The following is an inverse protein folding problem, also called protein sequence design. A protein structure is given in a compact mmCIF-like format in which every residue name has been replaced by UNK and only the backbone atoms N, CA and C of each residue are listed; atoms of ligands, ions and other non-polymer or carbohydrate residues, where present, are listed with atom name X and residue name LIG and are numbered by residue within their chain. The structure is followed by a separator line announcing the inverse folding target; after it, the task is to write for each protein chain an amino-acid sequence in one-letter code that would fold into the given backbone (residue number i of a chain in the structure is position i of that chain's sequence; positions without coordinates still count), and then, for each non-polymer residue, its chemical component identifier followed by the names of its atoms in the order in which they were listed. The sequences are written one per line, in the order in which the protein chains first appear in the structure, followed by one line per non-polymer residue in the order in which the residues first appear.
data_IF_907921676987
#
_entry.id   IF_907921676987
#
_cell.length_a   1.000
_cell.length_b   1.000
_cell.length_c   1.000
_cell.angle_alpha   90.00
_cell.angle_beta   90.00
_cell.angle_gamma   90.00
#
_symmetry.space_group_name_H-M   'P 1'
#
loop_
_entity.id
_entity.type
_entity.pdbx_description
1 polymer ?
#
# COMPACT_ATOMS: atom_id res chain seq x y z
N UNK A 1 -18.17 -0.26 -3.91
CA UNK A 1 -17.67 0.83 -2.85
C UNK A 1 -17.83 0.36 -1.53
N UNK A 2 -16.77 -0.33 -0.94
CA UNK A 2 -17.19 -0.71 0.60
C UNK A 2 -16.80 0.55 1.43
N UNK A 3 -17.67 1.64 2.06
CA UNK A 3 -17.10 2.33 2.66
C UNK A 3 -15.93 1.56 3.91
N UNK A 4 -14.87 2.28 4.57
CA UNK A 4 -14.13 1.92 5.37
C UNK A 4 -14.76 2.96 6.70
N UNK A 5 -15.41 1.89 7.63
CA UNK A 5 -15.71 2.88 8.56
C UNK A 5 -14.44 3.27 9.32
N UNK A 6 -14.69 4.72 9.67
CA UNK A 6 -13.89 5.83 10.28
C UNK A 6 -13.56 4.33 11.57
N UNK A 7 -12.88 4.35 12.48
CA UNK A 7 -11.91 4.26 13.59
C UNK A 7 -12.65 5.61 14.46
N UNK A 8 -13.51 5.09 15.40
CA UNK A 8 -13.88 6.27 16.30
C UNK A 8 -12.95 6.91 16.51
N UNK A 9 -13.39 8.77 15.73
CA UNK A 9 -12.02 9.51 15.95
C UNK A 9 -11.34 9.79 17.41
N UNK A 10 -12.46 9.32 18.56
CA UNK A 10 -12.30 9.54 19.62
C UNK A 10 -10.88 8.36 20.19
N UNK A 11 -10.77 7.57 19.28
CA UNK A 11 -9.88 6.88 19.56
C UNK A 11 -8.48 7.48 19.05
N UNK A 12 -8.07 8.27 18.56
CA UNK A 12 -7.23 8.85 17.69
C UNK A 12 -6.57 9.83 19.08
N UNK A 13 -7.40 10.10 19.46
CA UNK A 13 -7.05 11.07 20.75
C UNK A 13 -6.45 10.86 21.75
N UNK A 14 -6.20 9.54 21.77
CA UNK A 14 -5.33 8.72 22.53
C UNK A 14 -4.09 8.48 21.95
N UNK A 15 -3.61 8.66 20.39
CA UNK A 15 -2.56 8.90 19.93
C UNK A 15 -2.32 10.09 19.04
N UNK A 16 -2.13 11.36 19.75
CA UNK A 16 -2.05 12.66 19.11
C UNK A 16 -1.20 12.93 17.89
N UNK A 17 0.42 11.62 18.26
CA UNK A 17 1.12 12.16 17.21
C UNK A 17 1.18 11.02 15.64
N UNK A 18 0.15 10.28 15.72
CA UNK A 18 -0.49 10.06 14.64
C UNK A 18 -1.08 11.11 13.47
N UNK A 19 -0.07 11.37 12.09
CA UNK A 19 -0.96 11.97 11.34
C UNK A 19 -1.87 11.43 10.82
N UNK A 20 -3.04 11.62 10.31
CA UNK A 20 -4.06 10.85 9.89
C UNK A 20 -4.57 12.02 7.97
N UNK A 21 -4.53 10.99 7.22
CA UNK A 21 -4.72 11.34 6.19
C UNK A 21 -6.31 10.25 5.28
N UNK A 22 -7.08 10.78 4.64
CA UNK A 22 -8.27 10.39 4.42
C UNK A 22 -8.11 10.35 2.67
N UNK A 23 -7.91 9.68 1.56
CA UNK A 23 -8.04 9.65 0.43
C UNK A 23 -9.27 9.17 -0.32
N UNK A 24 -9.82 10.12 -0.66
CA UNK A 24 -11.45 9.86 -1.43
C UNK A 24 -11.32 10.39 -2.88
N UNK A 25 -11.92 10.14 -4.42
CA UNK A 25 -11.61 9.91 -5.03
C UNK A 25 -10.27 10.34 -5.70
N UNK A 26 -10.33 12.18 -5.82
CA UNK A 26 -8.72 12.17 -6.78
C UNK A 26 -7.97 13.65 -5.48
N UNK A 27 -9.11 13.80 -3.97
CA UNK A 27 -8.47 14.34 -3.38
C UNK A 27 -7.90 13.51 -2.12
N UNK A 28 -6.95 13.61 -1.37
CA UNK A 28 -6.48 13.99 -0.04
C UNK A 28 -7.09 15.29 1.30
N UNK A 29 -7.85 14.72 2.17
CA UNK A 29 -7.93 15.18 3.17
C UNK A 29 -6.99 14.94 4.56
N UNK A 30 -6.56 16.19 4.79
CA UNK A 30 -5.79 16.26 6.06
C UNK A 30 -5.99 16.31 7.49
N UNK A 31 -6.47 15.18 7.98
CA UNK A 31 -7.51 15.22 9.08
C UNK A 31 -6.49 15.64 10.45
N UNK A 32 -5.34 15.15 10.77
CA UNK A 32 -4.30 15.87 11.21
C UNK A 32 -2.77 15.61 10.87
N UNK A 33 -2.06 16.55 10.82
CA UNK A 33 -0.89 17.17 10.19
C UNK A 33 0.24 16.28 10.92
N UNK A 34 1.05 16.03 10.20
CA UNK A 34 2.61 15.57 10.64
C UNK A 34 3.61 16.49 9.73
N UNK A 35 4.96 16.09 10.33
CA UNK A 35 6.15 16.03 9.33
C UNK A 35 5.84 15.84 7.92
N UNK A 36 5.21 14.54 7.71
CA UNK A 36 5.32 13.71 6.44
C UNK A 36 4.41 14.75 5.47
N UNK A 37 3.44 15.04 6.08
CA UNK A 37 2.19 15.92 5.70
C UNK A 37 2.88 17.02 4.55
N UNK A 38 4.11 17.53 5.25
CA UNK A 38 4.79 18.55 4.05
C UNK A 38 5.32 18.07 2.41
N UNK A 39 4.89 16.54 2.44
CA UNK A 39 5.47 16.11 1.22
C UNK A 39 4.53 16.55 0.02
N UNK A 40 3.16 17.04 0.74
CA UNK A 40 2.11 17.78 -0.46
C UNK A 40 2.60 19.28 -1.05
N UNK A 41 3.33 19.79 -0.51
CA UNK A 41 4.03 21.05 -0.76
C UNK A 41 4.69 20.82 -2.00
N UNK A 42 5.07 19.86 -2.59
CA UNK A 42 5.68 19.57 -3.65
C UNK A 42 5.21 18.94 -4.78
N UNK A 43 3.62 18.50 -4.26
CA UNK A 43 2.95 17.24 -5.48
C UNK A 43 1.69 17.81 -5.99
N UNK A 44 1.72 17.72 -7.38
CA UNK A 44 0.22 18.08 -7.80
C UNK A 44 -1.19 17.20 -7.33
N UNK A 45 -1.06 17.07 -5.81
CA UNK A 45 -2.37 16.64 -5.70
C UNK A 45 -3.52 17.72 -4.92
N UNK A 46 -5.13 17.82 -5.12
CA UNK A 46 -5.61 18.35 -4.47
C UNK A 46 -5.52 18.12 -3.12
N UNK A 47 -4.98 19.04 -2.10
CA UNK A 47 -4.87 18.71 -0.20
C UNK A 47 -5.91 19.70 0.46
N UNK A 48 -6.47 18.80 0.64
CA UNK A 48 -7.68 19.31 1.82
C UNK A 48 -7.59 19.46 3.87
N UNK A 49 -7.03 20.51 4.14
CA UNK A 49 -6.87 20.14 5.65
C UNK A 49 -7.71 20.80 6.28
N UNK A 50 -8.98 19.57 6.51
CA UNK A 50 -10.04 19.51 7.10
C UNK A 50 -10.50 18.11 6.78
N UNK A 51 -11.93 17.90 7.26
CA UNK A 51 -12.62 16.87 6.85
C UNK A 51 -13.56 17.27 6.94
N UNK A 52 -14.58 17.81 5.86
CA UNK A 52 -15.80 18.33 5.87
C UNK A 52 -16.59 17.68 6.05
N UNK A 53 -18.11 17.80 6.70
CA UNK A 53 -19.23 17.29 6.71
C UNK A 53 -19.17 16.21 5.35
N UNK A 54 -19.24 16.87 4.42
CA UNK A 54 -19.68 15.97 2.63
C UNK A 54 -18.35 14.61 2.57
N UNK A 55 -17.51 14.75 3.59
CA UNK A 55 -16.90 13.43 3.21
C UNK A 55 -17.25 12.50 3.76
N UNK A 56 -17.71 12.39 5.02
CA UNK A 56 -19.04 11.20 5.35
C UNK A 56 -19.74 10.58 4.60
N UNK A 57 -20.10 11.32 3.50
CA UNK A 57 -21.00 10.46 2.45
C UNK A 57 -20.34 10.11 1.29
N UNK A 58 -19.24 9.95 1.53
CA UNK A 58 -18.37 10.16 0.08
C UNK A 58 -17.60 8.86 0.51
N UNK A 59 -17.46 7.93 -0.73
CA UNK A 59 -16.47 6.34 -0.89
C UNK A 59 -15.19 6.83 -0.63
N UNK A 60 -14.78 6.03 0.72
CA UNK A 60 -13.08 6.11 0.80
C UNK A 60 -12.25 5.17 0.39
N UNK A 61 -10.97 5.61 -0.46
CA UNK A 61 -10.40 4.51 -1.14
C UNK A 61 -9.36 4.14 0.09
N UNK A 62 -8.69 5.11 1.19
CA UNK A 62 -8.27 4.68 2.39
C UNK A 62 -7.85 5.45 3.24
N UNK A 63 -7.43 5.30 4.48
CA UNK A 63 -7.22 6.21 5.47
C UNK A 63 -5.49 5.88 5.55
N UNK A 64 -4.58 6.87 5.89
CA UNK A 64 -3.28 6.52 6.20
C UNK A 64 -2.84 7.46 7.33
N UNK A 65 -2.75 6.13 7.97
CA UNK A 65 -1.49 6.67 9.25
C UNK A 65 -0.28 6.70 9.40
N UNK A 66 0.00 7.86 9.52
CA UNK A 66 1.59 8.38 9.64
C UNK A 66 2.18 8.66 11.32
N UNK A 67 3.26 7.92 11.35
CA UNK A 67 4.05 8.08 12.86
C UNK A 67 4.89 7.31 13.09
N UNK A 68 6.09 7.66 13.72
CA UNK A 68 7.27 6.11 14.15
C UNK A 68 6.76 5.06 13.64
N UNK A 69 7.67 4.31 13.68
CA UNK A 69 7.13 2.38 13.61
C UNK A 69 6.77 2.33 14.61
N UNK A 70 7.56 2.67 16.00
CA UNK A 70 6.77 1.93 17.54
C UNK A 70 5.50 2.54 17.86
N UNK A 71 5.07 3.15 17.49
CA UNK A 71 3.76 4.04 17.70
C UNK A 71 2.57 3.48 16.77
N UNK A 72 3.28 2.95 15.70
CA UNK A 72 2.57 2.49 14.82
C UNK A 72 1.91 1.12 15.23
N UNK A 73 3.34 0.39 15.29
CA UNK A 73 3.35 -0.90 16.38
C UNK A 73 2.16 -1.26 16.83
N UNK A 74 1.89 -0.16 18.14
CA UNK A 74 1.24 -0.64 19.08
C UNK A 74 -0.34 -0.12 18.74
N UNK A 75 -0.51 0.30 17.52
CA UNK A 75 -1.77 0.84 17.18
C UNK A 75 -2.13 0.08 16.42
N UNK A 76 -1.59 -0.61 15.66
CA UNK A 76 -1.68 -1.93 14.24
C UNK A 76 -3.16 -2.75 14.68
N UNK A 77 -2.40 -3.58 16.05
CA UNK A 77 -3.11 -4.77 16.45
C UNK A 77 -4.59 -4.15 17.10
N UNK A 78 -4.52 -2.83 17.88
CA UNK A 78 -6.06 -2.31 18.41
C UNK A 78 -6.84 -2.19 17.26
N UNK A 79 -6.83 -2.19 16.16
CA UNK A 79 -7.22 -1.72 14.55
C UNK A 79 -7.67 -2.90 14.64
N UNK A 80 -6.71 -4.10 14.08
CA UNK A 80 -7.21 -5.77 13.68
C UNK A 80 -8.21 -6.04 14.31
N UNK A 81 -8.31 -5.46 15.93
CA UNK A 81 -9.68 -6.17 17.03
C UNK A 81 -10.61 -5.51 16.86
N UNK A 82 -10.79 -4.01 16.84
CA UNK A 82 -12.01 -3.67 17.01
C UNK A 82 -13.11 -3.22 15.61
N UNK A 83 -12.34 -3.44 14.43
CA UNK A 83 -12.68 -3.34 13.23
C UNK A 83 -13.03 -3.90 12.01
N UNK A 84 -14.53 -4.71 11.74
CA UNK A 84 -14.49 -6.15 10.65
C UNK A 84 -14.33 -5.34 9.13
N UNK A 85 -14.63 -4.19 8.56
CA UNK A 85 -14.88 -3.49 7.74
C UNK A 85 -13.45 -3.62 6.75
N UNK A 86 -12.76 -3.38 7.55
CA UNK A 86 -11.31 -3.17 6.78
C UNK A 86 -10.07 -3.18 7.45
N UNK A 87 -9.31 -3.70 6.86
CA UNK A 87 -7.99 -4.40 7.50
C UNK A 87 -6.52 -2.98 7.47
N UNK A 88 -5.10 -3.33 7.84
CA UNK A 88 -4.58 -2.56 8.16
C UNK A 88 -3.13 -3.10 8.22
N UNK A 89 -2.84 -2.59 6.24
CA UNK A 89 -1.32 -3.00 6.53
C UNK A 89 -0.52 -2.20 6.03
N UNK A 90 0.69 -2.15 6.65
CA UNK A 90 2.48 -1.64 6.41
C UNK A 90 2.78 -1.62 5.06
N UNK A 91 2.75 -0.11 4.47
CA UNK A 91 2.89 0.10 3.51
C UNK A 91 4.75 1.17 3.33
N UNK A 92 5.32 0.85 4.50
CA UNK A 92 6.57 1.82 4.72
C UNK A 92 6.72 1.61 6.24
N UNK A 93 7.78 2.46 6.53
CA UNK A 93 8.16 2.59 8.12
C UNK A 93 7.10 3.57 8.67
N UNK A 94 7.44 4.46 7.91
CA UNK A 94 6.33 5.44 9.02
C UNK A 94 4.63 5.32 8.14
N UNK A 95 4.70 4.49 7.28
CA UNK A 95 3.20 4.16 7.11
C UNK A 95 2.04 3.43 7.27
N UNK A 96 0.96 3.48 7.81
CA UNK A 96 0.09 2.30 8.01
C UNK A 96 -1.28 2.66 7.14
N UNK A 97 -1.75 1.69 5.89
CA UNK A 97 -2.96 2.40 4.71
C UNK A 97 -3.87 1.22 6.31
N UNK A 98 -5.07 2.18 5.83
CA UNK A 98 -6.36 1.33 6.82
C UNK A 98 -7.24 1.21 5.03
N UNK A 99 -7.61 -0.05 4.51
CA UNK A 99 -7.99 -0.41 3.74
C UNK A 99 -9.32 -1.17 3.64
N UNK A 100 -10.48 -1.08 2.94
CA UNK A 100 -11.47 -1.90 3.09
C UNK A 100 -11.45 -3.40 2.43
N UNK A 101 -11.96 -4.35 3.36
CA UNK A 101 -11.96 -6.04 3.44
C UNK A 101 -12.02 -6.26 1.97
N UNK A 102 -11.20 -7.34 1.12
CA UNK A 102 -10.91 -7.73 -0.06
C UNK A 102 -10.10 -7.03 -0.99
N UNK A 103 -9.43 -5.55 -0.77
CA UNK A 103 -8.90 -4.48 -1.28
C UNK A 103 -7.43 -4.89 -1.12
N UNK A 104 -6.53 -5.28 -1.91
CA UNK A 104 -5.20 -5.45 -1.98
C UNK A 104 -4.44 -5.07 -3.28
N UNK A 105 -3.07 -4.84 -2.99
CA UNK A 105 -2.06 -5.16 -4.70
C UNK A 105 -2.76 -5.50 -5.47
N UNK A 106 -2.32 -7.30 -4.79
CA UNK A 106 -2.97 -8.82 -5.32
C UNK A 106 -3.91 -8.69 -6.51
N UNK A 107 -5.18 -8.20 -5.60
CA UNK A 107 -6.36 -8.06 -5.94
C UNK A 107 -6.50 -7.01 -7.23
N UNK A 108 -5.86 -5.93 -7.19
CA UNK A 108 -5.93 -4.91 -7.95
C UNK A 108 -5.11 -5.23 -9.06
N UNK A 109 -4.29 -5.98 -9.11
CA UNK A 109 -3.21 -6.52 -10.35
C UNK A 109 -4.18 -7.45 -10.91
N UNK A 110 -4.66 -8.67 -10.21
CA UNK A 110 -5.92 -9.45 -11.13
C UNK A 110 -6.71 -8.88 -11.91
N UNK A 111 -7.15 -7.98 -11.32
CA UNK A 111 -8.15 -7.27 -11.82
C UNK A 111 -7.94 -6.55 -12.90
N UNK A 112 -6.91 -5.63 -12.93
CA UNK A 112 -6.36 -5.32 -14.10
C UNK A 112 -6.12 -6.07 -15.34
N UNK A 113 -5.39 -7.42 -14.67
CA UNK A 113 -4.95 -8.34 -15.79
C UNK A 113 -5.68 -8.72 -16.65
N UNK A 114 -7.08 -9.41 -15.87
CA UNK A 114 -7.80 -9.67 -16.54
C UNK A 114 -8.73 -8.47 -17.54
N UNK A 115 -8.83 -7.23 -16.98
CA UNK A 115 -9.46 -6.34 -17.83
C UNK A 115 -8.77 -6.11 -19.24
N UNK A 116 -7.71 -6.60 -19.13
CA UNK A 116 -6.37 -6.02 -20.20
C UNK A 116 -6.18 -7.73 -21.37
N UNK A 117 -6.43 -8.71 -20.62
CA UNK A 117 -6.63 -10.13 -21.42
C UNK A 117 -5.20 -10.29 -20.91
N UNK A 118 -4.40 -10.28 -19.94
CA UNK A 118 -3.35 -10.74 -19.57
C UNK A 118 -3.95 -12.29 -18.68
N UNK A 119 -2.96 -13.16 -19.12
CA UNK A 119 -3.24 -14.65 -18.04
C UNK A 119 -2.36 -14.19 -16.56
N UNK A 120 -2.81 -14.71 -15.69
CA UNK A 120 -1.47 -14.50 -14.21
C UNK A 120 -0.95 -14.72 -14.39
N UNK A 121 -0.29 -16.31 -14.86
CA UNK A 121 1.11 -16.72 -15.31
C UNK A 121 1.98 -15.97 -15.76
N UNK A 122 1.43 -15.27 -16.64
CA UNK A 122 2.39 -14.34 -17.61
C UNK A 122 2.75 -13.05 -16.69
N UNK A 123 2.27 -12.37 -15.05
CA UNK A 123 2.60 -11.61 -14.75
C UNK A 123 3.95 -11.52 -13.79
N UNK A 124 4.72 -10.82 -13.86
CA UNK A 124 5.65 -10.37 -12.98
C UNK A 124 5.11 -9.39 -12.17
N UNK A 125 5.30 -9.72 -11.14
CA UNK A 125 5.77 -8.60 -9.81
C UNK A 125 7.03 -8.26 -9.04
N UNK A 126 6.72 -7.24 -8.67
CA UNK A 126 7.97 -6.96 -7.63
C UNK A 126 7.54 -6.50 -6.81
N UNK A 127 8.57 -6.19 -5.31
CA UNK A 127 7.69 -5.61 -3.99
C UNK A 127 8.93 -5.76 -3.34
N UNK A 128 8.99 -4.42 -2.12
CA UNK A 128 9.52 -4.57 -1.18
C UNK A 128 8.83 -4.04 0.08
N UNK A 129 7.68 -3.91 0.40
CA UNK A 129 6.54 -3.47 1.51
C UNK A 129 5.44 -4.89 1.95
N UNK A 130 5.46 -5.04 3.12
CA UNK A 130 4.10 -5.83 3.47
C UNK A 130 2.75 -5.68 2.45
N UNK A 131 2.74 -4.38 2.01
CA UNK A 131 1.45 -4.35 1.34
C UNK A 131 1.70 -4.97 -0.48
N UNK A 132 2.79 -5.61 -0.62
CA UNK A 132 3.05 -6.11 -1.61
C UNK A 132 2.81 -7.26 -1.67
N UNK A 133 3.01 -8.08 -0.98
CA UNK A 133 2.87 -9.53 -0.16
C UNK A 133 1.49 -10.01 -1.10
N UNK A 134 1.04 -9.64 -0.87
CA UNK A 134 -0.85 -10.34 -1.78
C UNK A 134 -0.29 -10.27 -3.07
N UNK A 135 0.02 -9.32 -4.30
CA UNK A 135 0.67 -9.35 -5.46
C UNK A 135 1.65 -10.17 -5.81
N UNK A 136 2.65 -10.16 -4.70
CA UNK A 136 3.50 -10.93 -5.05
C UNK A 136 3.54 -12.78 -5.18
N UNK A 137 2.02 -12.99 -4.23
CA UNK A 137 2.08 -14.52 -4.03
C UNK A 137 0.90 -14.95 -5.22
N UNK A 138 0.36 -14.21 -5.86
CA UNK A 138 -0.32 -14.42 -6.99
C UNK A 138 0.44 -14.02 -8.37
N UNK A 139 1.46 -13.91 -8.25
CA UNK A 139 1.95 -13.16 -9.77
C UNK A 139 2.64 -14.49 -10.45
N UNK A 140 2.56 -14.84 -11.70
CA UNK A 140 3.57 -15.63 -12.21
C UNK A 140 4.68 -16.08 -12.12
N UNK A 141 5.81 -14.66 -11.65
CA UNK A 141 6.89 -14.59 -11.24
C UNK A 141 7.07 -13.78 -10.11
N UNK A 142 7.44 -13.83 -9.05
CA UNK A 142 7.60 -12.90 -7.98
C UNK A 142 9.24 -12.46 -7.97
N UNK A 143 9.29 -10.60 -7.55
CA UNK A 143 10.66 -10.54 -7.45
C UNK A 143 10.61 -9.73 -6.21
N UNK A 144 11.55 -10.08 -4.72
CA UNK A 144 11.55 -8.80 -3.93
C UNK A 144 13.03 -8.00 -3.86
N UNK A 145 12.96 -6.73 -3.76
CA UNK A 145 13.98 -5.82 -4.29
C UNK A 145 15.43 -6.07 -2.64
N UNK A 146 16.72 -6.09 -2.91
CA UNK A 146 17.57 -6.08 -2.32
C UNK A 146 17.26 -5.04 -0.21
N UNK A 147 16.69 -4.48 -0.75
CA UNK A 147 16.13 -3.55 0.35
C UNK A 147 14.63 -3.76 0.51
N UNK A 148 14.30 -4.86 0.19
CA UNK A 148 12.87 -4.85 0.71
C UNK A 148 12.79 -5.65 2.23
N UNK A 149 11.32 -5.48 2.83
CA UNK A 149 10.97 -6.25 4.04
C UNK A 149 11.76 -7.64 4.44
N UNK A 150 12.41 -8.40 5.64
CA UNK A 150 12.45 -9.92 5.71
C UNK A 150 11.20 -10.83 5.00
N UNK A 151 10.26 -10.70 5.25
CA UNK A 151 9.20 -11.08 5.09
C UNK A 151 8.78 -11.14 3.74
N UNK A 152 9.19 -9.94 3.24
CA UNK A 152 8.96 -10.60 1.02
C UNK A 152 9.64 -10.84 0.83
N UNK A 153 10.72 -10.95 1.06
CA UNK A 153 11.95 -11.69 0.71
C UNK A 153 11.55 -13.03 0.50
N UNK A 154 10.56 -13.46 1.83
CA UNK A 154 10.65 -15.01 2.28
C UNK A 154 9.35 -15.43 1.16
N UNK A 155 8.69 -14.37 0.57
CA UNK A 155 7.66 -14.61 0.12
C UNK A 155 8.00 -14.70 -1.32
N UNK A 156 9.02 -13.76 -2.02
CA UNK A 156 9.09 -13.42 -3.37
C UNK A 156 9.84 -15.29 -4.01
N UNK A 157 9.59 -15.64 -5.26
CA UNK A 157 10.46 -16.24 -5.66
C UNK A 157 11.73 -16.34 -6.10
N UNK A 158 12.17 -14.86 -6.39
CA UNK A 158 13.52 -14.62 -6.79
C UNK A 158 13.82 -13.20 -6.07
N UNK A 159 14.98 -12.74 -5.76
CA UNK A 159 15.71 -11.23 -5.58
C UNK A 159 15.97 -10.75 -6.44
N UNK A 160 16.25 -9.04 -6.45
CA UNK A 160 16.71 -8.41 -7.47
C UNK A 160 17.11 -7.65 -6.41
N UNK A 161 18.22 -6.71 -7.28
CA UNK A 161 19.13 -5.54 -6.56
C UNK A 161 18.09 -4.68 -6.47
N UNK A 162 18.86 -3.98 -4.88
CA UNK A 162 17.83 -3.07 -4.69
C UNK A 162 17.37 -1.68 -5.39
N UNK A 163 16.32 -1.40 -5.18
CA UNK A 163 15.33 -0.31 -6.10
C UNK A 163 15.90 1.22 -6.66
N UNK A 164 17.31 1.32 -5.82
CA UNK A 164 18.41 2.33 -6.37
C UNK A 164 19.25 1.37 -7.19
N UNK A 165 19.53 0.25 -7.21
CA UNK A 165 20.29 -0.53 -7.75
C UNK A 165 20.18 -1.14 -9.12
N UNK A 166 18.97 -0.31 -9.74
CA UNK A 166 18.11 -1.07 -11.31
C UNK A 166 17.33 -2.19 -11.09
N UNK A 167 16.93 -2.67 -10.21
CA UNK A 167 16.18 -3.94 -10.51
C UNK A 167 15.29 -3.93 -11.41
N UNK A 168 14.84 -3.13 -12.00
CA UNK A 168 13.56 -3.82 -13.42
C UNK A 168 14.45 -3.67 -14.38
N UNK A 169 15.61 -2.90 -14.48
CA UNK A 169 16.74 -3.42 -15.74
C UNK A 169 17.37 -4.56 -15.49
N UNK A 170 17.29 -4.90 -14.31
CA UNK A 170 17.96 -6.31 -14.04
C UNK A 170 17.29 -7.48 -14.32
N UNK A 171 15.72 -7.21 -13.63
CA UNK A 171 14.85 -8.06 -14.29
C UNK A 171 14.47 -8.23 -15.82
N UNK A 172 14.14 -7.02 -16.84
CA UNK A 172 14.26 -6.99 -17.74
C UNK A 172 15.23 -7.91 -18.45
N UNK A 173 16.46 -7.71 -18.31
CA UNK A 173 17.58 -8.41 -19.06
C UNK A 173 17.61 -9.91 -18.92
N UNK A 174 17.35 -10.36 -17.28
CA UNK A 174 16.69 -11.88 -17.13
C UNK A 174 15.83 -12.51 -17.84
N UNK A 175 14.36 -11.68 -18.17
CA UNK A 175 13.24 -12.14 -19.01
C UNK A 175 13.72 -12.33 -20.23
N UNK A 176 14.75 -11.26 -20.98
CA UNK A 176 15.34 -11.33 -22.48
C UNK A 176 16.09 -12.74 -22.67
N UNK A 177 16.71 -13.09 -21.77
CA UNK A 177 17.95 -13.96 -21.97
C UNK A 177 17.08 -15.65 -21.91
N UNK A 178 16.11 -15.29 -20.95
CA UNK A 178 14.81 -16.37 -21.00
C UNK A 178 14.35 -17.10 -22.18
N UNK A 179 13.66 -15.79 -22.77
CA UNK A 179 13.19 -15.76 -23.72
C UNK A 179 14.12 -16.08 -25.36
N UNK A 180 15.32 -15.38 -25.45
CA UNK A 180 16.13 -15.56 -26.44
C UNK A 180 16.55 -17.47 -26.76
N UNK A 181 16.30 -17.46 -25.12
CA UNK A 181 17.07 -19.31 -25.53
C UNK A 181 16.48 -20.51 -25.57
N UNK A 182 15.07 -19.95 -25.51
CA UNK A 182 13.84 -21.14 -26.11
C UNK A 182 13.42 -20.73 -27.61
N UNK A 183 13.89 -19.76 -28.24
CA UNK A 183 13.65 -19.60 -29.63
C UNK A 183 15.22 -20.39 -30.30
#
# INVERSE_FOLDING_TARGET
RAGIPLPDLEYYDDFPQIGLEVYSDEIVYVYRECEETKRFLTRSYEVVYSLPDEIWQRPWIKVLLIGERELLDKYEPIYRTEYDNGYAVRSGDKYLDVVANGVSKGKGMLDMAKKIGIEQNKIIAVGDNMNDISMLEVAGISYAVENAEESVKKIADNLAPSNNGGAIAYIINRLEKIVKTQN
#
